data_IF_607003694813
#
_entry.id   IF_607003694813
#
_cell.length_a   1.000
_cell.length_b   1.000
_cell.length_c   1.000
_cell.angle_alpha   90.00
_cell.angle_beta   90.00
_cell.angle_gamma   90.00
#
_symmetry.space_group_name_H-M   'P 1'
#
loop_
_entity.id
_entity.type
_entity.pdbx_description
1 polymer ?
2 non-polymer ?
3 non-polymer ?
4 non-polymer ?
5 non-polymer ?
6 water ?
#
# COMPACT_ATOMS: atom_id res chain seq x y z
N UNK A 21 10.40 27.98 -16.04
CA UNK A 21 9.07 28.66 -16.16
C UNK A 21 7.90 27.69 -15.88
N UNK A 22 7.87 26.55 -16.58
CA UNK A 22 6.87 25.49 -16.29
C UNK A 22 7.10 24.89 -14.90
N UNK A 23 8.36 24.56 -14.59
CA UNK A 23 8.78 24.07 -13.26
C UNK A 23 8.67 25.13 -12.16
N UNK A 24 8.55 26.40 -12.55
CA UNK A 24 8.33 27.52 -11.62
C UNK A 24 6.83 27.63 -11.26
N UNK A 25 5.97 27.53 -12.27
CA UNK A 25 4.53 27.46 -12.06
C UNK A 25 4.24 26.28 -11.11
N UNK A 26 4.92 25.17 -11.33
CA UNK A 26 4.65 23.93 -10.56
C UNK A 26 5.14 24.07 -9.13
N UNK A 27 6.34 24.64 -8.96
CA UNK A 27 6.92 24.74 -7.63
C UNK A 27 6.05 25.61 -6.75
N UNK A 28 5.56 26.71 -7.29
CA UNK A 28 4.73 27.61 -6.51
C UNK A 28 3.45 26.88 -6.24
N UNK A 29 2.99 26.17 -7.27
CA UNK A 29 1.71 25.49 -7.22
C UNK A 29 1.63 24.41 -6.12
N UNK A 30 2.73 23.75 -5.81
CA UNK A 30 2.70 22.68 -4.82
C UNK A 30 3.17 23.06 -3.44
N UNK A 31 3.78 24.26 -3.28
CA UNK A 31 4.43 24.59 -2.01
C UNK A 31 3.42 24.49 -0.88
N UNK A 32 2.15 24.76 -1.17
CA UNK A 32 1.10 24.63 -0.18
C UNK A 32 0.94 23.16 0.27
N UNK A 33 0.88 22.27 -0.70
CA UNK A 33 0.73 20.83 -0.43
C UNK A 33 1.92 20.32 0.40
N UNK A 34 3.11 20.67 -0.03
CA UNK A 34 4.31 20.34 0.73
C UNK A 34 4.31 20.88 2.18
N UNK A 35 4.04 22.17 2.36
CA UNK A 35 3.95 22.76 3.70
C UNK A 35 2.89 22.09 4.55
N UNK A 36 1.78 21.64 3.93
CA UNK A 36 0.71 20.94 4.67
C UNK A 36 1.30 19.73 5.40
N UNK A 37 2.32 19.07 4.81
CA UNK A 37 2.81 17.81 5.34
C UNK A 37 3.88 17.97 6.40
N UNK A 38 4.31 19.19 6.65
CA UNK A 38 5.46 19.41 7.54
C UNK A 38 5.25 18.87 8.95
N UNK A 39 6.29 18.24 9.50
CA UNK A 39 6.25 17.80 10.91
C UNK A 39 7.40 18.50 11.63
N UNK A 40 7.36 18.51 12.97
CA UNK A 40 8.30 19.41 13.66
C UNK A 40 9.77 19.09 13.47
N UNK A 41 10.06 17.84 13.11
CA UNK A 41 11.44 17.39 12.88
C UNK A 41 12.07 18.00 11.66
N UNK A 42 11.27 18.48 10.74
CA UNK A 42 11.78 19.10 9.52
C UNK A 42 12.43 20.43 9.81
N UNK A 43 13.60 20.64 9.24
CA UNK A 43 14.31 21.92 9.38
C UNK A 43 14.38 22.61 8.04
N UNK A 44 14.33 23.95 8.05
CA UNK A 44 14.61 24.75 6.85
C UNK A 44 13.65 24.52 5.68
N UNK A 51 16.89 19.34 1.81
CA UNK A 51 15.83 18.64 2.57
C UNK A 51 16.43 18.10 3.86
N UNK A 52 16.19 18.80 5.00
CA UNK A 52 16.78 18.46 6.31
C UNK A 52 15.74 17.98 7.31
N UNK A 53 16.05 16.94 8.06
CA UNK A 53 15.10 16.37 9.00
C UNK A 53 15.83 15.73 10.18
N UNK A 54 15.41 16.10 11.39
CA UNK A 54 15.95 15.51 12.59
C UNK A 54 15.24 14.22 12.90
N UNK A 55 15.85 13.38 13.74
CA UNK A 55 15.18 12.17 14.20
C UNK A 55 14.14 12.53 15.27
N UNK A 56 13.01 11.84 15.28
CA UNK A 56 12.05 12.10 16.38
C UNK A 56 12.71 11.83 17.75
N UNK A 57 12.41 12.69 18.71
CA UNK A 57 13.12 12.63 20.00
C UNK A 57 12.84 11.35 20.81
N UNK A 58 11.75 10.62 20.56
CA UNK A 58 11.40 9.51 21.45
C UNK A 58 12.33 8.32 21.32
N UNK A 59 13.09 8.24 20.22
CA UNK A 59 13.87 7.05 19.93
C UNK A 59 15.15 7.11 20.71
N UNK A 60 15.47 6.04 21.43
CA UNK A 60 16.74 5.92 22.15
C UNK A 60 17.83 5.32 21.28
N UNK A 61 17.48 4.31 20.48
CA UNK A 61 18.42 3.69 19.54
C UNK A 61 17.72 3.59 18.18
N UNK A 62 17.60 4.73 17.50
CA UNK A 62 16.85 4.73 16.23
C UNK A 62 17.55 3.96 15.12
N UNK A 63 16.78 3.22 14.34
CA UNK A 63 17.30 2.60 13.16
C UNK A 63 16.46 3.11 12.00
N UNK A 64 17.11 3.44 10.90
CA UNK A 64 16.39 3.92 9.74
C UNK A 64 15.93 2.76 8.86
N UNK A 65 14.71 2.83 8.38
CA UNK A 65 14.09 1.82 7.54
C UNK A 65 13.66 2.54 6.30
N UNK A 66 14.06 2.07 5.13
CA UNK A 66 13.79 2.83 3.92
C UNK A 66 13.29 1.93 2.79
N UNK A 67 12.64 2.53 1.81
CA UNK A 67 12.17 1.79 0.69
C UNK A 67 11.75 2.69 -0.42
N UNK A 68 11.68 2.10 -1.61
CA UNK A 68 11.25 2.81 -2.82
C UNK A 68 10.21 1.97 -3.51
N UNK A 69 9.26 2.60 -4.21
CA UNK A 69 8.15 1.86 -4.86
C UNK A 69 7.61 2.77 -5.95
N UNK A 70 6.90 2.19 -6.89
CA UNK A 70 6.12 2.97 -7.85
C UNK A 70 4.72 2.39 -7.70
N UNK A 71 3.82 2.79 -8.56
CA UNK A 71 2.41 2.35 -8.47
C UNK A 71 2.11 1.28 -9.53
N UNK A 72 3.05 1.09 -10.48
CA UNK A 72 2.90 0.05 -11.48
C UNK A 72 1.87 0.28 -12.56
N UNK A 73 1.18 -0.78 -12.99
CA UNK A 73 0.27 -0.59 -14.03
C UNK A 73 -0.93 0.20 -13.61
N UNK A 74 -1.15 0.39 -12.29
CA UNK A 74 -2.28 1.27 -11.91
C UNK A 74 -2.14 2.64 -12.56
N UNK A 75 -0.89 3.11 -12.72
CA UNK A 75 -0.68 4.40 -13.33
C UNK A 75 -1.24 4.42 -14.75
N UNK A 76 -1.13 3.29 -15.47
CA UNK A 76 -1.67 3.20 -16.85
C UNK A 76 -3.17 3.40 -16.86
N UNK A 77 -3.88 2.81 -15.89
CA UNK A 77 -5.29 3.10 -15.74
C UNK A 77 -5.61 4.55 -15.45
N UNK A 78 -4.85 5.18 -14.56
CA UNK A 78 -5.07 6.60 -14.28
C UNK A 78 -4.85 7.44 -15.54
N UNK A 79 -3.85 7.09 -16.33
CA UNK A 79 -3.54 7.79 -17.60
C UNK A 79 -4.64 7.54 -18.62
N UNK A 80 -5.14 6.30 -18.72
CA UNK A 80 -6.28 5.92 -19.60
C UNK A 80 -7.48 6.82 -19.24
N UNK A 81 -7.73 6.97 -17.95
CA UNK A 81 -8.89 7.70 -17.42
C UNK A 81 -8.65 9.19 -17.24
N UNK A 82 -7.42 9.64 -17.49
CA UNK A 82 -7.05 11.04 -17.22
C UNK A 82 -7.49 11.52 -15.86
N UNK A 83 -7.18 10.73 -14.82
CA UNK A 83 -7.55 11.08 -13.47
C UNK A 83 -6.36 10.83 -12.56
N UNK A 84 -5.77 11.92 -12.05
CA UNK A 84 -4.44 11.93 -11.46
C UNK A 84 -4.46 12.37 -10.01
N UNK A 85 -5.63 12.64 -9.46
CA UNK A 85 -5.71 13.23 -8.13
C UNK A 85 -5.54 12.29 -6.92
N UNK A 86 -5.57 10.99 -7.14
CA UNK A 86 -5.42 10.01 -6.08
C UNK A 86 -4.23 9.05 -6.22
N UNK A 87 -3.63 9.00 -7.42
CA UNK A 87 -2.55 8.05 -7.69
C UNK A 87 -1.35 8.28 -6.75
N UNK A 88 -1.17 9.53 -6.34
CA UNK A 88 -0.11 9.85 -5.34
C UNK A 88 -0.35 9.22 -3.99
N UNK A 89 -1.63 9.02 -3.63
CA UNK A 89 -1.96 8.28 -2.41
C UNK A 89 -1.51 6.85 -2.50
N UNK A 90 -1.79 6.21 -3.64
CA UNK A 90 -1.30 4.84 -3.85
C UNK A 90 0.23 4.77 -3.74
N UNK A 91 0.91 5.77 -4.30
CA UNK A 91 2.38 5.77 -4.25
C UNK A 91 2.89 5.78 -2.82
N UNK A 92 2.36 6.68 -2.01
CA UNK A 92 2.79 6.81 -0.61
C UNK A 92 2.43 5.53 0.12
N UNK A 93 1.19 5.04 -0.09
CA UNK A 93 0.71 3.82 0.57
C UNK A 93 1.59 2.66 0.35
N UNK A 94 2.01 2.43 -0.88
CA UNK A 94 2.87 1.29 -1.22
C UNK A 94 4.14 1.35 -0.37
N UNK A 95 4.76 2.54 -0.33
CA UNK A 95 5.99 2.74 0.42
C UNK A 95 5.76 2.56 1.92
N UNK A 96 4.78 3.25 2.47
CA UNK A 96 4.65 3.27 3.95
C UNK A 96 4.10 1.98 4.50
N UNK A 97 3.21 1.32 3.77
CA UNK A 97 2.66 0.07 4.28
C UNK A 97 3.74 -1.03 4.28
N UNK A 98 4.74 -0.92 3.43
CA UNK A 98 5.91 -1.80 3.53
C UNK A 98 6.77 -1.44 4.75
N UNK A 99 6.85 -0.18 5.16
CA UNK A 99 7.67 0.14 6.31
C UNK A 99 7.06 -0.35 7.60
N UNK A 100 5.74 -0.28 7.72
CA UNK A 100 5.09 -0.62 8.98
C UNK A 100 5.29 -2.09 9.33
N UNK A 101 5.59 -2.94 8.35
CA UNK A 101 5.75 -4.37 8.65
C UNK A 101 6.94 -4.67 9.54
N UNK A 102 7.92 -3.75 9.59
CA UNK A 102 9.06 -3.85 10.48
C UNK A 102 8.91 -3.03 11.73
N UNK A 103 7.79 -2.35 11.89
CA UNK A 103 7.54 -1.49 13.04
C UNK A 103 7.94 -0.03 12.84
N UNK A 104 8.33 0.36 11.63
CA UNK A 104 8.88 1.67 11.39
C UNK A 104 7.78 2.76 11.30
N UNK A 105 8.06 3.91 11.88
CA UNK A 105 7.23 5.09 11.79
C UNK A 105 7.72 5.92 10.59
N UNK A 106 6.85 6.12 9.57
CA UNK A 106 7.29 6.95 8.45
C UNK A 106 7.67 8.36 8.96
N UNK A 107 8.80 8.87 8.46
CA UNK A 107 9.32 10.13 8.85
C UNK A 107 9.26 11.14 7.69
N UNK A 108 9.87 10.80 6.55
CA UNK A 108 9.83 11.69 5.39
C UNK A 108 9.78 10.93 4.06
N UNK A 109 9.44 11.67 3.02
CA UNK A 109 9.11 11.13 1.73
C UNK A 109 9.64 12.06 0.66
N UNK A 110 10.10 11.46 -0.44
CA UNK A 110 10.49 12.18 -1.63
C UNK A 110 9.96 11.46 -2.88
N UNK A 111 9.66 12.21 -3.93
CA UNK A 111 9.18 11.65 -5.17
C UNK A 111 10.02 12.13 -6.36
N UNK A 112 10.17 11.21 -7.31
CA UNK A 112 10.75 11.53 -8.62
C UNK A 112 9.67 11.34 -9.69
N UNK A 113 9.35 12.41 -10.39
CA UNK A 113 8.29 12.45 -11.39
C UNK A 113 8.98 12.69 -12.75
N UNK A 114 8.81 11.77 -13.69
CA UNK A 114 9.42 11.88 -15.00
C UNK A 114 8.35 11.90 -16.05
N UNK A 115 8.55 12.71 -17.07
CA UNK A 115 7.54 12.87 -18.09
C UNK A 115 8.20 13.33 -19.42
N UNK A 116 7.49 13.23 -20.53
CA UNK A 116 8.04 13.68 -21.79
C UNK A 116 7.93 15.18 -21.99
N UNK A 117 6.75 15.70 -21.65
CA UNK A 117 6.44 17.11 -21.69
C UNK A 117 5.73 17.46 -20.38
N UNK A 118 6.22 18.42 -19.58
CA UNK A 118 5.63 18.66 -18.26
C UNK A 118 4.28 19.30 -18.45
N UNK A 119 3.23 18.63 -17.99
CA UNK A 119 1.90 19.22 -17.82
C UNK A 119 1.78 19.64 -16.35
N UNK A 120 1.85 20.93 -16.10
CA UNK A 120 1.87 21.43 -14.74
C UNK A 120 0.64 21.08 -13.92
N UNK A 121 -0.54 21.06 -14.54
CA UNK A 121 -1.76 20.69 -13.80
C UNK A 121 -1.72 19.24 -13.39
N UNK A 122 -1.31 18.35 -14.31
CA UNK A 122 -1.19 16.95 -14.01
C UNK A 122 -0.19 16.73 -12.86
N UNK A 123 1.00 17.32 -12.99
CA UNK A 123 2.03 17.09 -11.99
C UNK A 123 1.59 17.62 -10.63
N UNK A 124 0.94 18.78 -10.64
CA UNK A 124 0.43 19.36 -9.39
C UNK A 124 -0.63 18.46 -8.73
N UNK A 125 -1.49 17.83 -9.54
CA UNK A 125 -2.50 16.89 -9.03
C UNK A 125 -1.85 15.66 -8.42
N UNK A 126 -0.83 15.13 -9.09
CA UNK A 126 -0.14 13.98 -8.59
C UNK A 126 0.51 14.30 -7.26
N UNK A 127 1.27 15.37 -7.25
CA UNK A 127 1.99 15.78 -6.05
C UNK A 127 1.04 16.11 -4.89
N UNK A 128 -0.11 16.74 -5.16
CA UNK A 128 -1.08 17.00 -4.09
C UNK A 128 -1.59 15.70 -3.49
N UNK A 129 -1.78 14.66 -4.30
CA UNK A 129 -2.23 13.40 -3.79
C UNK A 129 -1.13 12.72 -2.98
N UNK A 130 0.13 12.93 -3.41
CA UNK A 130 1.26 12.48 -2.58
C UNK A 130 1.24 13.14 -1.22
N UNK A 131 0.95 14.44 -1.18
CA UNK A 131 0.84 15.15 0.09
C UNK A 131 -0.31 14.60 0.93
N UNK A 132 -1.45 14.32 0.31
CA UNK A 132 -2.57 13.70 1.02
C UNK A 132 -2.15 12.40 1.71
N UNK A 133 -1.45 11.55 0.96
CA UNK A 133 -0.94 10.29 1.51
C UNK A 133 0.05 10.46 2.62
N UNK A 134 0.98 11.40 2.45
CA UNK A 134 1.96 11.69 3.46
C UNK A 134 1.30 12.08 4.79
N UNK A 135 0.30 12.93 4.70
CA UNK A 135 -0.45 13.31 5.93
C UNK A 135 -1.12 12.14 6.59
N UNK A 136 -1.74 11.25 5.82
CA UNK A 136 -2.31 10.07 6.44
C UNK A 136 -1.24 9.10 7.02
N UNK A 137 -0.05 9.09 6.41
CA UNK A 137 1.08 8.27 6.88
C UNK A 137 1.91 8.92 7.98
N UNK A 138 1.66 10.20 8.27
CA UNK A 138 2.43 10.96 9.21
C UNK A 138 3.87 11.33 8.87
N UNK A 139 4.21 11.31 7.56
CA UNK A 139 5.54 11.68 7.12
C UNK A 139 5.49 12.97 6.34
N UNK A 140 6.59 13.68 6.34
CA UNK A 140 6.71 14.96 5.65
C UNK A 140 7.18 14.70 4.23
N UNK A 141 6.55 15.37 3.27
CA UNK A 141 7.07 15.43 1.92
C UNK A 141 8.13 16.49 1.91
N UNK A 142 9.39 16.09 1.76
CA UNK A 142 10.45 17.05 1.99
C UNK A 142 11.24 17.37 0.74
N UNK A 143 10.95 16.72 -0.37
CA UNK A 143 11.76 16.97 -1.56
C UNK A 143 11.29 16.13 -2.69
N UNK A 144 11.84 16.39 -3.86
CA UNK A 144 11.48 15.61 -5.01
C UNK A 144 12.13 16.21 -6.24
N UNK A 145 11.83 15.60 -7.36
CA UNK A 145 12.43 15.97 -8.65
C UNK A 145 11.35 15.87 -9.71
N UNK A 146 11.28 16.85 -10.60
CA UNK A 146 10.42 16.74 -11.77
C UNK A 146 11.30 16.78 -13.00
N UNK A 147 11.30 15.73 -13.79
CA UNK A 147 12.21 15.60 -14.92
C UNK A 147 11.51 15.51 -16.23
N UNK A 148 11.95 16.29 -17.23
CA UNK A 148 11.44 16.13 -18.59
C UNK A 148 12.44 15.35 -19.43
N UNK A 149 11.93 14.29 -20.04
CA UNK A 149 12.73 13.32 -20.83
C UNK A 149 12.02 13.21 -22.19
N UNK A 150 12.18 14.22 -23.04
CA UNK A 150 11.47 14.11 -24.31
C UNK A 150 11.91 12.86 -25.12
N UNK A 151 10.95 12.18 -25.71
CA UNK A 151 11.28 11.00 -26.49
C UNK A 151 11.14 9.71 -25.72
N UNK A 152 11.24 9.80 -24.39
CA UNK A 152 11.11 8.62 -23.53
C UNK A 152 9.69 8.31 -23.22
N UNK A 153 8.87 9.33 -23.08
CA UNK A 153 7.48 9.12 -22.76
C UNK A 153 6.65 9.67 -23.88
N UNK A 154 5.63 8.92 -24.26
CA UNK A 154 4.73 9.32 -25.36
C UNK A 154 3.52 10.06 -24.80
N UNK A 155 2.99 10.99 -25.60
CA UNK A 155 1.79 11.73 -25.19
C UNK A 155 1.87 12.43 -23.84
N UNK A 156 0.89 12.12 -23.00
CA UNK A 156 0.79 12.72 -21.69
C UNK A 156 1.36 11.83 -20.56
N UNK A 157 2.03 10.74 -20.92
CA UNK A 157 2.53 9.77 -19.94
C UNK A 157 3.56 10.39 -19.00
N UNK A 158 3.50 9.94 -17.75
CA UNK A 158 4.53 10.20 -16.78
C UNK A 158 4.77 8.91 -15.97
N UNK A 159 5.90 8.84 -15.24
CA UNK A 159 6.17 7.76 -14.33
C UNK A 159 6.60 8.43 -13.02
N UNK A 160 6.17 7.89 -11.88
CA UNK A 160 6.48 8.47 -10.60
C UNK A 160 7.02 7.38 -9.62
N UNK A 161 8.14 7.70 -8.96
CA UNK A 161 8.75 6.83 -7.99
C UNK A 161 8.70 7.52 -6.66
N UNK A 162 8.51 6.71 -5.64
CA UNK A 162 8.38 7.20 -4.27
C UNK A 162 9.52 6.63 -3.45
N UNK A 163 9.95 7.40 -2.47
CA UNK A 163 10.99 6.96 -1.55
C UNK A 163 10.63 7.44 -0.16
N UNK A 164 10.72 6.55 0.82
CA UNK A 164 10.34 6.88 2.20
C UNK A 164 11.42 6.42 3.15
N UNK A 165 11.67 7.23 4.19
CA UNK A 165 12.50 6.85 5.32
C UNK A 165 11.59 6.88 6.57
N UNK A 166 11.64 5.79 7.33
CA UNK A 166 10.98 5.66 8.60
C UNK A 166 12.01 5.35 9.69
N UNK A 167 11.52 5.32 10.92
CA UNK A 167 12.36 5.12 12.11
C UNK A 167 11.74 4.04 13.03
N UNK A 168 12.61 3.16 13.56
CA UNK A 168 12.18 2.13 14.49
C UNK A 168 13.21 2.05 15.58
N UNK A 169 12.74 1.74 16.77
CA UNK A 169 13.62 1.56 17.92
C UNK A 169 14.33 0.20 17.71
N UNK A 170 15.66 0.15 17.84
CA UNK A 170 16.41 -1.06 17.45
C UNK A 170 15.87 -2.35 18.12
N UNK A 171 15.57 -2.25 19.41
CA UNK A 171 15.17 -3.44 20.18
C UNK A 171 13.77 -3.88 19.82
N UNK A 172 13.05 -3.05 19.05
CA UNK A 172 11.63 -3.29 18.77
C UNK A 172 11.36 -3.59 17.31
N UNK A 173 12.41 -3.87 16.53
CA UNK A 173 12.21 -4.25 15.13
C UNK A 173 11.34 -5.51 15.09
N UNK A 174 10.35 -5.53 14.22
CA UNK A 174 9.54 -6.74 14.04
C UNK A 174 10.25 -7.53 12.96
N UNK A 175 10.87 -8.65 13.35
CA UNK A 175 11.66 -9.45 12.40
C UNK A 175 11.07 -10.84 12.10
N UNK A 176 9.94 -11.15 12.70
CA UNK A 176 9.28 -12.44 12.49
C UNK A 176 9.75 -13.58 13.37
N UNK A 177 10.78 -13.34 14.19
CA UNK A 177 11.38 -14.36 15.06
C UNK A 177 10.44 -14.86 16.13
N UNK A 178 9.45 -14.03 16.45
CA UNK A 178 8.48 -14.36 17.48
C UNK A 178 7.24 -15.14 17.00
N UNK A 179 7.07 -15.34 15.70
CA UNK A 179 5.89 -16.04 15.21
C UNK A 179 5.92 -17.48 15.71
N UNK A 180 4.78 -17.97 16.18
CA UNK A 180 4.64 -19.31 16.77
C UNK A 180 3.51 -20.07 16.08
N UNK A 181 3.67 -21.39 15.95
CA UNK A 181 2.52 -22.22 15.68
C UNK A 181 1.51 -21.95 16.75
N UNK A 182 0.25 -21.79 16.39
CA UNK A 182 -0.81 -21.43 17.33
C UNK A 182 -1.15 -19.95 17.37
N UNK A 183 -0.29 -19.12 16.77
CA UNK A 183 -0.63 -17.68 16.62
C UNK A 183 -1.92 -17.54 15.84
N UNK A 184 -2.71 -16.52 16.18
CA UNK A 184 -3.85 -16.09 15.37
C UNK A 184 -3.33 -15.25 14.18
N UNK A 185 -4.13 -15.20 13.12
CA UNK A 185 -3.91 -14.34 11.98
C UNK A 185 -5.08 -13.35 11.88
N UNK A 186 -4.80 -12.06 11.88
CA UNK A 186 -5.79 -11.03 11.70
C UNK A 186 -5.61 -10.50 10.31
N UNK A 187 -6.70 -10.33 9.60
CA UNK A 187 -6.75 -9.56 8.34
C UNK A 187 -7.19 -8.13 8.59
N UNK A 188 -6.59 -7.19 7.85
CA UNK A 188 -7.04 -5.82 7.79
C UNK A 188 -7.50 -5.58 6.38
N UNK A 189 -8.74 -5.11 6.25
CA UNK A 189 -9.41 -4.96 4.97
C UNK A 189 -8.71 -3.96 4.04
N UNK A 190 -8.76 -4.27 2.76
CA UNK A 190 -8.25 -3.38 1.67
C UNK A 190 -9.38 -2.49 1.15
N UNK A 191 -8.98 -1.45 0.41
CA UNK A 191 -9.89 -0.51 -0.21
C UNK A 191 -10.37 -0.92 -1.61
N UNK A 192 -9.80 -2.02 -2.08
CA UNK A 192 -9.94 -2.52 -3.44
C UNK A 192 -8.64 -3.19 -3.80
N UNK A 193 -8.34 -3.25 -5.11
CA UNK A 193 -7.11 -3.91 -5.56
C UNK A 193 -5.81 -3.23 -5.12
N UNK A 194 -5.89 -2.05 -4.51
CA UNK A 194 -4.69 -1.29 -4.07
C UNK A 194 -3.84 -0.95 -5.27
N UNK A 195 -2.61 -1.45 -5.38
CA UNK A 195 -1.77 -1.10 -6.54
C UNK A 195 -1.22 -2.34 -7.21
N UNK A 196 -1.86 -3.50 -7.03
CA UNK A 196 -1.39 -4.75 -7.62
C UNK A 196 -2.53 -5.45 -8.39
N UNK A 197 -2.14 -6.19 -9.41
CA UNK A 197 -3.06 -6.89 -10.29
C UNK A 197 -3.52 -6.04 -11.47
N UNK A 198 -2.95 -4.85 -11.66
CA UNK A 198 -3.51 -3.95 -12.66
C UNK A 198 -3.16 -4.30 -14.10
N UNK A 199 -2.16 -5.17 -14.31
CA UNK A 199 -1.99 -5.73 -15.65
C UNK A 199 -3.17 -6.59 -16.05
N UNK A 200 -3.62 -7.45 -15.13
CA UNK A 200 -4.81 -8.25 -15.35
C UNK A 200 -6.04 -7.38 -15.40
N UNK A 201 -6.14 -6.36 -14.55
CA UNK A 201 -7.26 -5.44 -14.66
C UNK A 201 -7.37 -4.86 -16.06
N UNK A 202 -6.26 -4.39 -16.59
CA UNK A 202 -6.33 -3.74 -17.91
C UNK A 202 -6.65 -4.71 -19.01
N UNK A 203 -6.13 -5.92 -18.93
CA UNK A 203 -6.50 -6.94 -19.89
C UNK A 203 -7.99 -7.25 -19.83
N UNK A 204 -8.54 -7.39 -18.63
CA UNK A 204 -9.95 -7.62 -18.47
C UNK A 204 -10.75 -6.48 -19.13
N UNK A 205 -10.37 -5.24 -18.81
CA UNK A 205 -11.08 -4.10 -19.36
C UNK A 205 -10.96 -4.07 -20.90
N UNK A 206 -9.78 -4.39 -21.44
CA UNK A 206 -9.63 -4.27 -22.88
C UNK A 206 -10.35 -5.40 -23.63
N UNK A 207 -10.32 -6.63 -23.11
CA UNK A 207 -10.97 -7.72 -23.83
C UNK A 207 -12.45 -7.57 -23.76
N UNK A 208 -12.97 -7.15 -22.60
CA UNK A 208 -14.41 -7.05 -22.42
C UNK A 208 -14.96 -5.72 -22.94
N UNK A 209 -14.05 -4.84 -23.37
CA UNK A 209 -14.42 -3.50 -23.79
C UNK A 209 -15.34 -2.86 -22.76
N UNK A 210 -14.98 -3.03 -21.50
CA UNK A 210 -15.85 -2.65 -20.39
C UNK A 210 -16.15 -1.16 -20.38
N UNK A 211 -17.40 -0.85 -20.07
CA UNK A 211 -17.82 0.51 -19.83
C UNK A 211 -17.45 0.90 -18.39
N UNK A 212 -16.45 1.75 -18.23
CA UNK A 212 -16.00 2.11 -16.86
C UNK A 212 -17.03 2.97 -16.14
N UNK A 213 -18.05 3.46 -16.86
CA UNK A 213 -19.11 4.27 -16.23
C UNK A 213 -20.21 3.44 -15.61
N UNK A 214 -20.21 2.13 -15.86
CA UNK A 214 -21.19 1.23 -15.28
C UNK A 214 -21.16 1.34 -13.77
N UNK A 215 -22.33 1.34 -13.14
CA UNK A 215 -22.38 1.46 -11.69
C UNK A 215 -22.40 0.10 -11.01
N UNK A 216 -21.72 0.00 -9.89
CA UNK A 216 -21.65 -1.20 -9.11
C UNK A 216 -21.67 -0.72 -7.68
N UNK A 217 -22.64 -1.15 -6.88
CA UNK A 217 -22.71 -0.78 -5.49
C UNK A 217 -22.50 0.73 -5.23
N UNK A 218 -23.14 1.55 -6.05
CA UNK A 218 -23.18 2.98 -5.82
C UNK A 218 -22.00 3.79 -6.32
N UNK A 219 -21.05 3.16 -7.01
CA UNK A 219 -19.91 3.86 -7.61
C UNK A 219 -19.66 3.30 -8.97
N UNK A 220 -19.00 4.05 -9.84
CA UNK A 220 -18.68 3.49 -11.13
C UNK A 220 -17.57 2.46 -11.01
N UNK A 221 -17.49 1.58 -12.01
CA UNK A 221 -16.36 0.64 -12.12
C UNK A 221 -15.02 1.38 -12.13
N UNK A 222 -14.93 2.46 -12.88
CA UNK A 222 -13.69 3.24 -12.92
C UNK A 222 -13.33 3.75 -11.50
N UNK A 223 -14.32 4.21 -10.77
CA UNK A 223 -14.11 4.65 -9.41
C UNK A 223 -13.62 3.57 -8.48
N UNK A 224 -14.24 2.38 -8.55
CA UNK A 224 -13.82 1.25 -7.77
C UNK A 224 -12.37 0.89 -8.07
N UNK A 225 -12.02 0.95 -9.35
CA UNK A 225 -10.69 0.44 -9.74
C UNK A 225 -9.60 1.44 -9.46
N UNK A 226 -9.94 2.73 -9.48
CA UNK A 226 -8.91 3.76 -9.12
C UNK A 226 -8.87 4.10 -7.61
N UNK A 227 -9.77 3.51 -6.82
CA UNK A 227 -9.85 3.80 -5.38
C UNK A 227 -8.46 3.68 -4.80
N UNK A 228 -8.00 4.74 -4.07
CA UNK A 228 -6.66 4.68 -3.54
C UNK A 228 -6.47 3.64 -2.44
N UNK A 229 -5.27 3.08 -2.46
CA UNK A 229 -4.79 2.10 -1.48
C UNK A 229 -5.00 2.63 -0.07
N UNK A 230 -5.52 1.79 0.81
CA UNK A 230 -5.67 2.13 2.22
C UNK A 230 -4.29 2.23 2.87
N UNK A 231 -4.14 3.27 3.68
CA UNK A 231 -2.88 3.49 4.41
C UNK A 231 -3.05 3.01 5.87
N UNK A 232 -2.16 2.14 6.32
CA UNK A 232 -2.35 1.43 7.63
C UNK A 232 -1.48 1.98 8.76
N UNK A 233 -0.95 3.20 8.61
CA UNK A 233 0.03 3.70 9.58
C UNK A 233 -0.58 4.06 10.94
N UNK A 234 -1.67 4.84 10.96
CA UNK A 234 -2.27 5.29 12.23
C UNK A 234 -2.67 4.07 13.08
N UNK A 235 -3.37 3.14 12.45
CA UNK A 235 -3.84 1.96 13.16
C UNK A 235 -2.67 1.05 13.47
N UNK A 236 -1.78 0.85 12.49
CA UNK A 236 -0.62 -0.04 12.66
C UNK A 236 0.27 0.35 13.83
N UNK A 237 0.63 1.61 13.90
CA UNK A 237 1.53 2.09 14.97
C UNK A 237 0.89 1.93 16.35
N UNK A 238 -0.41 2.19 16.44
CA UNK A 238 -1.15 2.01 17.69
C UNK A 238 -1.18 0.54 18.10
N UNK A 239 -1.48 -0.32 17.14
CA UNK A 239 -1.51 -1.77 17.37
C UNK A 239 -0.17 -2.28 17.89
N UNK A 240 0.91 -1.87 17.26
CA UNK A 240 2.25 -2.36 17.63
C UNK A 240 2.61 -1.90 19.01
N UNK A 241 2.14 -0.70 19.36
CA UNK A 241 2.39 -0.12 20.68
C UNK A 241 1.68 -0.84 21.79
N UNK A 242 0.48 -1.37 21.50
CA UNK A 242 -0.43 -1.92 22.51
C UNK A 242 -0.51 -3.43 22.58
N UNK A 243 0.06 -4.13 21.60
CA UNK A 243 -0.04 -5.59 21.50
C UNK A 243 1.28 -6.19 21.06
N UNK A 244 1.45 -7.49 21.32
CA UNK A 244 2.65 -8.22 20.93
C UNK A 244 2.46 -8.70 19.49
N UNK A 245 2.91 -7.91 18.52
CA UNK A 245 2.79 -8.27 17.13
C UNK A 245 4.02 -9.07 16.68
N UNK A 246 3.79 -10.28 16.18
CA UNK A 246 4.87 -11.17 15.81
C UNK A 246 5.35 -10.98 14.37
N UNK A 247 4.46 -10.62 13.45
CA UNK A 247 4.79 -10.40 12.05
C UNK A 247 3.61 -9.69 11.36
N UNK A 248 3.92 -8.97 10.29
CA UNK A 248 2.92 -8.34 9.47
C UNK A 248 3.34 -8.55 8.03
N UNK A 249 2.38 -8.88 7.17
CA UNK A 249 2.61 -8.90 5.75
C UNK A 249 1.68 -7.93 5.05
N UNK A 250 2.27 -7.08 4.20
CA UNK A 250 1.51 -6.16 3.33
C UNK A 250 1.22 -6.87 2.02
N UNK A 251 -0.06 -7.06 1.71
CA UNK A 251 -0.43 -7.92 0.60
C UNK A 251 -0.32 -7.13 -0.73
N UNK A 252 0.71 -7.47 -1.49
CA UNK A 252 1.07 -6.74 -2.72
C UNK A 252 1.17 -7.69 -3.94
N UNK A 253 2.29 -7.72 -4.64
CA UNK A 253 2.37 -8.51 -5.86
C UNK A 253 2.29 -9.99 -5.58
N UNK A 254 1.49 -10.69 -6.39
CA UNK A 254 1.30 -12.12 -6.19
C UNK A 254 0.10 -12.38 -5.32
N UNK A 255 -0.55 -11.31 -4.87
CA UNK A 255 -1.85 -11.40 -4.29
C UNK A 255 -1.84 -12.03 -2.91
N UNK A 256 -3.06 -12.25 -2.44
CA UNK A 256 -3.36 -12.97 -1.21
C UNK A 256 -2.50 -14.23 -1.03
N UNK A 257 -2.42 -15.04 -2.09
CA UNK A 257 -1.81 -16.37 -1.98
C UNK A 257 -0.31 -16.29 -1.78
N UNK A 258 0.38 -15.37 -2.46
CA UNK A 258 1.84 -15.30 -2.38
C UNK A 258 2.35 -14.57 -1.18
N UNK A 259 1.54 -13.65 -0.64
CA UNK A 259 2.03 -12.76 0.40
C UNK A 259 1.75 -13.21 1.81
N UNK A 260 0.69 -14.00 1.99
CA UNK A 260 0.38 -14.54 3.34
C UNK A 260 1.58 -15.28 3.92
N UNK A 261 2.30 -16.13 3.14
CA UNK A 261 3.45 -16.82 3.70
C UNK A 261 4.61 -16.03 4.21
N UNK A 262 4.65 -14.72 4.00
CA UNK A 262 5.72 -13.90 4.59
C UNK A 262 5.68 -13.86 6.11
N UNK A 263 4.53 -14.15 6.72
CA UNK A 263 4.47 -14.21 8.20
C UNK A 263 4.85 -15.61 8.77
N UNK A 264 5.09 -16.59 7.89
CA UNK A 264 5.25 -18.00 8.31
C UNK A 264 6.69 -18.49 8.51
N UNK A 265 7.01 -19.01 9.72
CA UNK A 265 8.25 -19.77 9.89
C UNK A 265 8.26 -21.00 8.98
N UNK A 266 9.45 -21.49 8.66
CA UNK A 266 9.58 -22.78 7.99
C UNK A 266 8.77 -23.85 8.76
N UNK A 267 8.14 -24.76 8.04
CA UNK A 267 7.40 -25.86 8.64
C UNK A 267 6.03 -25.49 9.18
N UNK A 268 5.53 -24.34 8.75
CA UNK A 268 4.18 -23.92 9.14
C UNK A 268 3.33 -23.52 7.93
N UNK A 269 2.03 -23.39 8.20
CA UNK A 269 1.06 -22.98 7.20
C UNK A 269 0.06 -22.03 7.82
N UNK A 270 -0.53 -21.20 6.96
CA UNK A 270 -1.62 -20.33 7.34
C UNK A 270 -2.92 -21.09 7.04
N UNK A 271 -3.72 -21.38 8.06
CA UNK A 271 -5.00 -22.04 7.86
C UNK A 271 -6.05 -20.93 7.92
N UNK A 272 -6.59 -20.63 6.74
CA UNK A 272 -7.52 -19.50 6.55
C UNK A 272 -8.95 -19.97 6.70
N UNK A 273 -9.69 -19.27 7.55
CA UNK A 273 -11.11 -19.51 7.73
C UNK A 273 -11.90 -18.86 6.57
N UNK A 274 -12.33 -19.70 5.63
CA UNK A 274 -13.09 -19.21 4.48
C UNK A 274 -14.49 -18.72 4.78
N UNK A 275 -14.99 -18.95 5.96
CA UNK A 275 -16.25 -18.38 6.40
C UNK A 275 -16.12 -16.95 6.91
N UNK A 276 -14.89 -16.41 7.02
CA UNK A 276 -14.70 -15.22 7.82
C UNK A 276 -14.83 -13.91 7.03
N UNK A 277 -14.92 -13.99 5.70
CA UNK A 277 -15.10 -12.81 4.86
C UNK A 277 -15.64 -13.17 3.50
N UNK A 278 -16.18 -12.13 2.85
CA UNK A 278 -16.60 -12.21 1.47
C UNK A 278 -15.73 -11.27 0.67
N UNK A 279 -15.16 -11.77 -0.42
CA UNK A 279 -14.44 -10.88 -1.34
C UNK A 279 -15.24 -9.63 -1.63
N UNK A 280 -14.61 -8.43 -1.55
CA UNK A 280 -15.29 -7.19 -1.99
C UNK A 280 -15.78 -7.34 -3.44
N UNK A 281 -16.92 -6.74 -3.72
CA UNK A 281 -17.61 -6.95 -4.97
C UNK A 281 -16.79 -6.63 -6.22
N UNK A 282 -15.85 -5.68 -6.15
CA UNK A 282 -15.05 -5.36 -7.32
C UNK A 282 -14.24 -6.55 -7.81
N UNK A 283 -13.79 -7.39 -6.89
CA UNK A 283 -13.06 -8.59 -7.28
C UNK A 283 -13.97 -9.62 -7.92
N UNK A 284 -15.19 -9.74 -7.43
CA UNK A 284 -16.17 -10.65 -8.04
C UNK A 284 -16.50 -10.16 -9.46
N UNK A 285 -16.66 -8.85 -9.64
CA UNK A 285 -16.93 -8.26 -10.93
C UNK A 285 -15.77 -8.58 -11.87
N UNK A 286 -14.53 -8.36 -11.41
CA UNK A 286 -13.35 -8.59 -12.26
C UNK A 286 -13.32 -10.07 -12.70
N UNK A 287 -13.59 -10.99 -11.79
CA UNK A 287 -13.54 -12.41 -12.13
C UNK A 287 -14.58 -12.77 -13.18
N UNK A 288 -15.80 -12.24 -13.04
CA UNK A 288 -16.92 -12.58 -13.94
C UNK A 288 -16.70 -11.96 -15.31
N UNK A 289 -16.43 -10.67 -15.31
CA UNK A 289 -16.21 -9.91 -16.53
C UNK A 289 -15.02 -10.46 -17.33
N UNK A 290 -14.00 -10.89 -16.60
CA UNK A 290 -12.74 -11.33 -17.21
C UNK A 290 -12.57 -12.82 -17.46
N UNK A 291 -13.57 -13.65 -17.09
CA UNK A 291 -13.48 -15.12 -17.34
C UNK A 291 -12.23 -15.64 -16.62
N UNK A 292 -12.02 -15.24 -15.37
CA UNK A 292 -10.80 -15.51 -14.64
C UNK A 292 -11.02 -16.63 -13.64
N UNK A 293 -10.04 -17.53 -13.52
CA UNK A 293 -10.15 -18.58 -12.51
C UNK A 293 -9.98 -18.03 -11.11
N UNK A 294 -10.59 -18.72 -10.14
CA UNK A 294 -10.35 -18.35 -8.74
C UNK A 294 -8.86 -18.49 -8.43
N UNK A 295 -8.25 -19.54 -8.99
CA UNK A 295 -6.83 -19.80 -8.80
C UNK A 295 -5.98 -18.57 -9.17
N UNK A 296 -6.27 -18.00 -10.33
CA UNK A 296 -5.52 -16.83 -10.77
C UNK A 296 -5.89 -15.61 -9.89
N UNK A 297 -7.16 -15.43 -9.55
CA UNK A 297 -7.56 -14.32 -8.70
C UNK A 297 -6.75 -14.28 -7.40
N UNK A 298 -6.63 -15.41 -6.74
CA UNK A 298 -5.95 -15.44 -5.46
C UNK A 298 -4.46 -15.14 -5.60
N UNK A 299 -3.89 -15.43 -6.76
CA UNK A 299 -2.46 -15.19 -6.97
C UNK A 299 -2.16 -13.86 -7.66
N UNK A 300 -3.17 -13.01 -7.77
CA UNK A 300 -3.04 -11.73 -8.45
C UNK A 300 -3.52 -10.59 -7.53
N UNK A 301 -4.67 -10.78 -6.90
CA UNK A 301 -5.34 -9.72 -6.16
C UNK A 301 -5.34 -10.00 -4.68
N UNK A 302 -5.55 -8.94 -3.89
CA UNK A 302 -5.59 -9.10 -2.47
C UNK A 302 -6.90 -9.73 -1.96
N UNK A 303 -7.93 -9.72 -2.78
CA UNK A 303 -9.20 -10.36 -2.50
C UNK A 303 -9.87 -9.85 -1.20
N UNK A 304 -9.52 -8.63 -0.80
CA UNK A 304 -10.10 -7.99 0.37
C UNK A 304 -9.21 -7.83 1.56
N UNK A 305 -8.02 -8.40 1.49
CA UNK A 305 -7.07 -8.41 2.60
C UNK A 305 -5.85 -7.58 2.24
N UNK A 306 -5.71 -6.44 2.93
CA UNK A 306 -4.56 -5.53 2.72
C UNK A 306 -3.33 -5.82 3.57
N UNK A 307 -3.57 -6.29 4.80
CA UNK A 307 -2.53 -6.71 5.70
C UNK A 307 -2.98 -7.97 6.38
N UNK A 308 -2.00 -8.84 6.67
CA UNK A 308 -2.24 -9.96 7.57
C UNK A 308 -1.22 -9.86 8.70
N UNK A 309 -1.70 -10.12 9.91
CA UNK A 309 -0.93 -9.92 11.12
C UNK A 309 -0.93 -11.19 11.96
N UNK A 310 0.24 -11.61 12.42
CA UNK A 310 0.38 -12.77 13.30
C UNK A 310 0.59 -12.26 14.74
N UNK A 311 -0.18 -12.77 15.68
CA UNK A 311 -0.06 -12.41 17.12
C UNK A 311 -0.68 -13.50 17.98
N UNK A 312 -0.49 -13.45 19.29
CA UNK A 312 -1.08 -14.47 20.14
C UNK A 312 -2.60 -14.49 20.05
N UNK A 313 -3.22 -15.69 20.11
CA UNK A 313 -4.67 -15.79 20.07
C UNK A 313 -5.34 -14.99 21.16
N UNK A 314 -4.73 -14.94 22.33
CA UNK A 314 -5.38 -14.27 23.46
C UNK A 314 -5.36 -12.75 23.39
N UNK A 315 -4.69 -12.22 22.37
CA UNK A 315 -4.73 -10.80 22.08
C UNK A 315 -5.50 -10.47 20.79
N UNK A 316 -5.93 -11.48 20.03
CA UNK A 316 -6.53 -11.23 18.72
C UNK A 316 -7.81 -10.40 18.78
N UNK A 317 -8.71 -10.69 19.71
CA UNK A 317 -9.99 -9.95 19.73
C UNK A 317 -9.81 -8.49 20.12
N UNK A 318 -8.93 -8.24 21.08
CA UNK A 318 -8.56 -6.90 21.51
C UNK A 318 -7.90 -6.13 20.35
N UNK A 319 -7.03 -6.81 19.60
CA UNK A 319 -6.34 -6.19 18.46
C UNK A 319 -7.33 -5.79 17.36
N UNK A 320 -8.26 -6.70 17.07
CA UNK A 320 -9.30 -6.43 16.13
C UNK A 320 -10.11 -5.20 16.54
N UNK A 321 -10.52 -5.13 17.80
CA UNK A 321 -11.30 -3.99 18.30
C UNK A 321 -10.51 -2.69 18.18
N UNK A 322 -9.20 -2.75 18.44
CA UNK A 322 -8.33 -1.58 18.32
C UNK A 322 -8.30 -1.09 16.86
N UNK A 323 -8.04 -2.03 15.94
CA UNK A 323 -7.97 -1.71 14.52
C UNK A 323 -9.26 -1.05 14.03
N UNK A 324 -10.39 -1.62 14.45
CA UNK A 324 -11.70 -1.07 14.12
C UNK A 324 -11.90 0.33 14.71
N UNK A 325 -11.50 0.52 15.95
CA UNK A 325 -11.56 1.85 16.56
C UNK A 325 -10.73 2.86 15.78
N UNK A 326 -9.68 2.43 15.12
CA UNK A 326 -8.81 3.34 14.35
C UNK A 326 -9.21 3.45 12.88
N UNK A 327 -10.41 2.98 12.59
CA UNK A 327 -11.02 3.13 11.28
C UNK A 327 -10.83 1.99 10.29
N UNK A 328 -10.24 0.87 10.70
CA UNK A 328 -10.02 -0.21 9.75
C UNK A 328 -11.19 -1.16 9.77
N UNK A 329 -11.30 -1.93 8.70
CA UNK A 329 -12.04 -3.19 8.78
C UNK A 329 -11.02 -4.29 9.15
N UNK A 330 -11.41 -5.12 10.11
CA UNK A 330 -10.48 -6.14 10.62
C UNK A 330 -11.22 -7.34 11.19
N UNK A 331 -10.56 -8.49 11.12
CA UNK A 331 -11.17 -9.70 11.62
C UNK A 331 -10.17 -10.80 11.78
N UNK A 332 -10.53 -11.81 12.62
CA UNK A 332 -9.66 -12.95 12.74
C UNK A 332 -9.89 -13.86 11.54
N UNK A 333 -8.88 -14.01 10.72
CA UNK A 333 -9.00 -14.73 9.43
C UNK A 333 -8.44 -16.15 9.53
N UNK A 334 -7.65 -16.43 10.56
CA UNK A 334 -7.14 -17.82 10.66
C UNK A 334 -6.15 -18.00 11.78
N UNK A 335 -5.27 -18.96 11.59
CA UNK A 335 -4.24 -19.29 12.55
C UNK A 335 -3.08 -19.95 11.84
N UNK A 336 -1.94 -19.98 12.53
CA UNK A 336 -0.73 -20.65 12.06
C UNK A 336 -0.68 -22.06 12.64
N UNK A 337 -0.59 -23.04 11.76
CA UNK A 337 -0.51 -24.46 12.13
C UNK A 337 0.80 -25.09 11.66
N UNK A 338 1.19 -26.18 12.31
CA UNK A 338 2.30 -27.02 11.81
C UNK A 338 1.94 -27.55 10.43
N UNK A 339 2.93 -27.62 9.55
CA UNK A 339 2.76 -28.06 8.16
C UNK A 339 3.65 -29.25 7.94
N UNK A 340 3.22 -30.20 7.12
CA UNK A 340 4.12 -31.28 6.72
C UNK A 340 4.97 -30.82 5.54
N UNK A 341 5.94 -31.66 5.18
CA UNK A 341 6.94 -31.31 4.15
C UNK A 341 6.29 -30.90 2.85
N UNK A 342 5.26 -31.64 2.44
CA UNK A 342 4.73 -31.48 1.12
C UNK A 342 3.85 -30.21 0.97
N UNK A 343 3.12 -29.84 2.01
CA UNK A 343 1.91 -29.07 1.77
C UNK A 343 2.03 -27.57 1.53
N UNK A 344 0.97 -27.04 0.93
CA UNK A 344 0.87 -25.64 0.64
C UNK A 344 0.93 -24.88 1.95
N UNK A 345 1.57 -23.71 1.91
CA UNK A 345 1.66 -22.85 3.06
C UNK A 345 0.41 -22.03 3.33
N UNK A 346 -0.54 -22.01 2.40
CA UNK A 346 -1.82 -21.39 2.61
C UNK A 346 -2.90 -22.41 2.32
N UNK A 347 -3.84 -22.56 3.24
CA UNK A 347 -4.92 -23.52 3.13
C UNK A 347 -6.21 -22.80 3.47
N UNK A 348 -7.17 -22.77 2.56
CA UNK A 348 -8.45 -22.17 2.88
C UNK A 348 -9.40 -23.28 3.26
N UNK A 349 -9.94 -23.25 4.46
CA UNK A 349 -10.95 -24.25 4.74
C UNK A 349 -12.18 -23.71 5.46
X LIG B 1 14.47 20.65 -8.50
X LIG B 1 15.52 21.74 -8.59
X LIG B 1 14.87 19.40 -7.72
X LIG B 1 13.74 20.33 -9.80
X LIG B 1 13.31 21.30 -7.57
X LIG B 1 13.32 22.60 -6.97
X LIG B 1 12.82 22.47 -5.53
X LIG B 1 11.46 22.00 -5.51
X LIG B 1 13.66 21.47 -4.76
X LIG B 1 13.85 21.87 -3.40
X LIG B 1 12.84 20.19 -4.81
X LIG B 1 13.09 19.35 -3.68
X LIG B 1 11.40 20.69 -4.94
X LIG B 1 10.67 19.76 -5.84
X LIG B 1 10.79 19.69 -7.20
X LIG B 1 10.01 18.72 -7.71
X LIG B 1 9.36 18.15 -6.67
X LIG B 1 8.40 17.06 -6.52
X LIG B 1 7.96 16.39 -7.62
X LIG B 1 7.96 16.78 -5.27
X LIG B 1 8.42 17.43 -4.17
X LIG B 1 9.31 18.43 -4.23
X LIG B 1 9.81 18.83 -5.44
X LIG C 1 -21.23 -7.63 -10.60
X LIG C 1 -22.15 -6.61 -11.02
X LIG C 1 -21.75 -8.34 -9.35
X LIG C 1 -23.08 -8.77 -9.51
X LIG C 1 -20.81 -9.47 -8.88
X LIG C 1 -21.40 -10.77 -9.02
X LIG D 1 -0.60 -7.68 -12.40
X LIG D 1 -0.38 -6.42 -12.41
X LIG D 1 -1.58 -8.24 -13.02
X LIG D 1 0.40 -8.61 -11.75
X LIG D 1 1.69 -7.94 -11.26
X LIG D 1 2.41 -7.41 -12.42
X LIG D 1 2.52 -8.95 -10.46
X LIG D 1 3.79 -8.29 -9.95
X LIG D 1 4.91 -8.51 -10.48
X LIG D 1 3.74 -7.49 -9.02
X LIG D 1 1.33 -6.78 -10.34
X LIG D 1 0.60 -7.01 -9.37
X LIG D 1 1.74 -5.63 -10.55
X LIG E 1 7.70 -10.01 8.59
X LIG E 1 8.50 -11.14 8.99
X LIG E 1 7.91 -8.87 9.59
X LIG E 1 6.66 -8.41 10.15
#
# INVERSE_FOLDING_TARGET
>A
SNAMSGNNPSLSYKDAGVDIDAGNALVERIKGAVKRTRRPEVMGGLGGFGALCELPTKYKHPVLVSGTDGVGTKLRLALDMKKHDTIGIDLVAMCVNDLIVQGAEPLFFLDYYATGKLDVDTAAEVISGIADGCLQAGCALIGGETAEMPGMYEGEDYDVAGFCVGVVEKEEIIDGSKVQVGDALIAVGSSGPHSNGYSLVRKILEVSKADKNERLAGKTIGEHLLAPTKIYIKSGLKLIAEHDIHAISHITGGGFWENIPRVLPEGTKAVIDGKSWEWPVIFQWLQEKGNVTTHEMYRTFNCGVGLIIALPKDQANAAVALLQAEGETAWVIGEIAAANSNEAQVEIN
>B hetero
1 AMP P O1P O2P O3P O5' C5' C4' O4' C3' O3' C2' O2' C1' N9 C8 N7 C5 C6 N6 N1 C2 N3 C4
>C hetero
1 GOL C1 O1 C2 O2 C3 O3
>D hetero
1 CIT C1 O1 O2 C2 C3 O7 C4 C5 O3 O4 C6 O5 O6
>E hetero
1 EDO C1 O1 C2 O2
#
